data_IF_325026839234
#
_entry.id   IF_325026839234
#
_cell.length_a   1.000
_cell.length_b   1.000
_cell.length_c   1.000
_cell.angle_alpha   90.00
_cell.angle_beta   90.00
_cell.angle_gamma   90.00
#
_symmetry.space_group_name_H-M   'P 1'
#
loop_
_entity.id
_entity.type
_entity.pdbx_description
1 polymer ?
#
# COMPACT_ATOMS: atom_id res chain seq x y z
N UNK A 1 -2.06 6.32 -57.60
CA UNK A 1 -2.91 5.57 -56.30
C UNK A 1 -2.18 5.75 -55.34
N UNK A 2 -2.24 6.74 -54.26
CA UNK A 2 -1.79 7.03 -52.99
C UNK A 2 -2.69 6.17 -52.11
N UNK A 3 -2.66 5.16 -51.76
CA UNK A 3 -3.18 4.77 -50.07
C UNK A 3 -2.60 5.45 -48.85
N UNK A 4 -3.25 6.51 -48.46
CA UNK A 4 -3.51 7.25 -47.23
C UNK A 4 -3.82 6.04 -45.66
N UNK A 5 -2.95 5.47 -45.52
CA UNK A 5 -3.00 4.44 -44.27
C UNK A 5 -2.83 5.44 -43.28
N UNK A 6 -4.65 5.73 -43.09
CA UNK A 6 -4.74 6.72 -41.59
C UNK A 6 -4.58 5.41 -40.55
N UNK A 7 -3.10 5.40 -40.04
CA UNK A 7 -3.23 5.06 -38.74
C UNK A 7 -3.41 5.39 -37.37
N UNK A 8 -4.96 5.19 -37.47
CA UNK A 8 -5.17 5.21 -36.30
C UNK A 8 -4.91 4.83 -35.22
N UNK A 9 -3.82 5.60 -34.35
CA UNK A 9 -3.41 4.70 -33.21
C UNK A 9 -4.56 4.91 -31.81
N UNK A 10 -5.59 4.40 -31.95
CA UNK A 10 -5.64 4.11 -30.17
C UNK A 10 -5.05 3.85 -29.25
N UNK A 11 -4.86 5.57 -29.05
CA UNK A 11 -4.56 5.37 -27.84
C UNK A 11 -5.52 5.05 -26.88
N UNK A 12 -5.42 3.61 -26.22
CA UNK A 12 -6.28 3.14 -25.03
C UNK A 12 -5.32 3.74 -23.97
N UNK A 13 -6.67 5.33 -23.75
CA UNK A 13 -6.37 5.24 -21.58
C UNK A 13 -7.13 4.59 -21.51
N UNK A 14 -6.72 3.47 -20.82
CA UNK A 14 -6.87 2.40 -20.19
C UNK A 14 -6.92 3.08 -18.44
N UNK A 15 -7.82 3.03 -17.74
CA UNK A 15 -7.83 3.62 -16.60
C UNK A 15 -6.47 2.39 -15.90
N UNK A 16 -5.65 2.80 -15.75
CA UNK A 16 -4.69 2.19 -15.46
C UNK A 16 -4.58 1.38 -14.01
N UNK A 17 -4.44 -0.17 -14.39
CA UNK A 17 -4.20 -0.96 -13.43
C UNK A 17 -3.11 -0.57 -13.21
N UNK A 18 -2.02 0.37 -13.18
CA UNK A 18 -0.87 0.63 -12.85
C UNK A 18 -0.70 0.84 -11.25
N UNK A 19 -2.05 1.74 -11.08
CA UNK A 19 -2.03 2.26 -9.29
C UNK A 19 -1.89 1.33 -8.61
N UNK A 20 -2.74 0.05 -8.81
CA UNK A 20 -3.43 -1.22 -8.07
C UNK A 20 -1.73 -1.84 -7.88
N UNK A 21 -1.45 -2.03 -9.29
CA UNK A 21 0.01 -2.87 -9.04
C UNK A 21 1.16 -2.12 -8.47
N UNK A 22 1.02 -0.58 -8.50
CA UNK A 22 2.18 -0.18 -7.75
C UNK A 22 1.85 -0.25 -6.14
N UNK A 23 0.52 -0.19 -5.87
CA UNK A 23 0.29 -0.42 -4.33
C UNK A 23 0.63 -1.78 -3.89
N UNK A 24 0.36 -2.24 -4.70
CA UNK A 24 0.71 -3.84 -4.15
C UNK A 24 2.11 -4.11 -4.00
N UNK A 25 2.64 -3.77 -5.24
CA UNK A 25 4.07 -3.57 -4.81
C UNK A 25 4.68 -2.96 -3.33
N UNK A 26 4.01 -1.77 -2.93
CA UNK A 26 4.55 -1.35 -1.93
C UNK A 26 3.62 -2.09 -0.29
N UNK A 27 3.20 -2.73 -0.90
CA UNK A 27 2.58 -4.08 0.92
C UNK A 27 4.14 -5.11 0.64
N UNK A 28 4.18 -5.19 -0.63
CA UNK A 28 5.51 -6.20 -0.42
C UNK A 28 6.30 -6.10 0.32
N UNK A 29 6.66 -4.45 0.03
CA UNK A 29 7.74 -3.92 0.59
C UNK A 29 7.75 -3.80 1.84
N UNK A 30 6.35 -3.43 2.29
CA UNK A 30 6.28 -3.23 3.45
C UNK A 30 6.37 -4.08 4.38
N UNK A 31 5.95 -5.73 4.16
CA UNK A 31 6.33 -6.55 4.48
C UNK A 31 7.71 -7.09 4.78
N UNK A 32 8.60 -6.87 3.64
CA UNK A 32 9.99 -6.70 3.53
C UNK A 32 10.57 -5.95 4.44
N UNK A 33 10.27 -4.96 5.22
CA UNK A 33 11.18 -3.72 5.90
C UNK A 33 10.23 -4.13 7.12
N UNK A 34 9.44 -4.76 6.98
CA UNK A 34 9.08 -5.48 8.57
C UNK A 34 9.52 -6.26 9.07
N UNK A 35 10.05 -7.52 8.57
CA UNK A 35 10.65 -8.68 8.72
C UNK A 35 12.18 -8.23 8.93
N UNK A 36 12.83 -7.31 8.24
CA UNK A 36 13.83 -6.41 8.21
C UNK A 36 14.40 -5.40 9.27
N UNK A 37 13.38 -5.50 10.06
CA UNK A 37 12.79 -4.39 11.28
C UNK A 37 13.42 -2.86 10.48
N UNK A 38 13.31 -2.56 9.38
CA UNK A 38 13.07 -1.39 8.89
C UNK A 38 12.46 -0.30 8.64
N UNK A 39 11.72 -0.01 10.30
CA UNK A 39 10.63 0.49 10.68
C UNK A 39 10.80 2.10 10.14
N UNK A 40 11.86 2.38 10.22
CA UNK A 40 12.02 3.92 10.14
C UNK A 40 12.05 4.29 8.64
N UNK A 41 12.79 3.36 7.92
CA UNK A 41 12.79 3.69 6.25
C UNK A 41 11.33 3.59 5.64
N UNK A 42 10.20 2.75 6.34
CA UNK A 42 8.81 2.24 6.15
C UNK A 42 8.10 4.15 6.57
N UNK A 43 8.62 4.57 7.72
CA UNK A 43 8.02 6.09 7.45
C UNK A 43 8.52 7.12 6.61
N UNK A 44 9.72 7.20 6.54
CA UNK A 44 9.86 8.15 5.72
C UNK A 44 9.54 7.92 4.37
N UNK A 45 9.44 6.73 4.13
CA UNK A 45 8.63 6.51 2.64
C UNK A 45 7.43 6.55 2.64
N UNK A 46 6.68 6.98 3.89
CA UNK A 46 5.59 7.49 3.92
C UNK A 46 4.82 8.62 3.53
N UNK A 47 3.71 8.96 3.33
CA UNK A 47 3.13 10.13 3.01
C UNK A 47 2.92 10.67 3.83
N UNK A 48 3.22 12.14 3.58
CA UNK A 48 3.41 13.42 4.92
C UNK A 48 1.96 13.08 5.67
N UNK A 49 0.66 12.96 4.88
CA UNK A 49 -0.71 12.71 5.76
C UNK A 49 -0.36 11.84 7.24
N UNK A 50 0.31 10.63 6.22
CA UNK A 50 0.82 9.74 7.74
C UNK A 50 1.52 10.41 8.41
N UNK A 51 3.09 11.03 8.40
CA UNK A 51 4.08 11.37 9.04
C UNK A 51 3.59 12.43 10.00
N UNK A 52 2.34 13.27 9.46
CA UNK A 52 1.79 14.58 10.27
C UNK A 52 0.62 13.82 11.29
N UNK A 53 0.34 12.82 11.36
CA UNK A 53 -1.16 12.01 11.78
C UNK A 53 -0.09 10.90 12.90
N UNK A 54 0.87 10.70 13.24
CA UNK A 54 2.03 9.70 13.81
C UNK A 54 3.20 9.97 14.18
N UNK A 55 3.91 10.32 15.29
CA UNK A 55 5.48 10.83 15.08
C UNK A 55 6.44 9.61 14.80
N UNK A 56 7.51 9.49 14.09
CA UNK A 56 8.15 8.38 13.81
C UNK A 56 8.58 7.47 15.23
N UNK A 57 8.75 7.75 16.28
CA UNK A 57 9.11 7.48 17.35
C UNK A 57 7.63 6.75 17.69
N UNK A 58 6.42 6.96 17.60
CA UNK A 58 5.32 6.12 18.24
C UNK A 58 4.98 5.14 16.86
N UNK A 59 5.09 5.74 15.27
CA UNK A 59 5.31 4.43 14.88
C UNK A 59 6.37 3.24 14.62
N UNK A 60 7.38 3.84 14.71
CA UNK A 60 8.44 2.58 15.29
C UNK A 60 8.11 1.49 15.96
N UNK A 61 7.63 2.10 16.96
CA UNK A 61 6.83 1.69 18.56
C UNK A 61 6.08 0.74 18.35
N UNK A 62 4.60 0.95 17.35
CA UNK A 62 3.42 0.20 17.03
C UNK A 62 4.12 -0.79 16.11
N UNK A 63 5.20 -0.82 15.52
CA UNK A 63 5.52 -1.62 14.01
C UNK A 63 6.43 -2.47 15.41
N UNK A 64 7.26 -2.44 15.93
CA UNK A 64 7.94 -3.22 16.94
C UNK A 64 7.44 -3.95 18.07
N UNK A 65 6.17 -3.34 18.62
CA UNK A 65 5.13 -3.93 19.33
C UNK A 65 4.88 -5.46 18.90
N UNK A 66 3.62 -4.81 17.31
CA UNK A 66 3.61 -5.73 16.44
C UNK A 66 4.45 -6.95 16.18
N UNK A 67 5.34 -6.53 15.80
CA UNK A 67 6.90 -7.82 15.36
C UNK A 67 6.58 -8.55 16.74
N UNK A 68 6.96 -8.47 17.85
CA UNK A 68 7.23 -8.77 19.16
C UNK A 68 6.49 -9.31 20.05
N UNK A 69 5.25 -8.70 20.31
CA UNK A 69 4.34 -8.81 20.98
C UNK A 69 3.03 -9.64 20.32
N UNK A 70 2.79 -8.95 19.72
CA UNK A 70 1.02 -9.18 18.99
C UNK A 70 1.02 -9.70 17.61
N UNK A 71 1.74 -9.90 16.90
CA UNK A 71 1.68 -10.51 15.53
C UNK A 71 2.96 -11.81 15.36
N UNK A 72 3.80 -11.16 15.69
CA UNK A 72 5.25 -12.43 15.19
C UNK A 72 5.83 -11.59 13.67
N UNK A 73 6.10 -12.80 13.27
CA UNK A 73 7.06 -13.05 12.30
C UNK A 73 6.04 -13.08 10.78
N UNK A 74 5.94 -12.31 9.60
CA UNK A 74 4.89 -12.30 8.77
C UNK A 74 5.45 -13.46 8.01
N UNK A 75 4.44 -14.29 7.49
CA UNK A 75 4.97 -15.16 6.36
C UNK A 75 4.13 -15.47 5.14
N UNK A 76 2.60 -14.57 5.21
CA UNK A 76 2.07 -14.90 3.64
C UNK A 76 1.23 -14.06 3.83
N UNK A 77 0.38 -13.81 2.89
CA UNK A 77 -0.26 -12.65 2.59
C UNK A 77 -1.17 -12.66 1.08
N UNK A 78 -2.48 -12.74 1.43
CA UNK A 78 -3.44 -12.77 0.16
C UNK A 78 -4.52 -11.28 -0.15
N UNK A 79 -4.34 -11.41 -1.32
CA UNK A 79 -5.59 -9.60 -1.50
C UNK A 79 -6.88 -10.28 -1.71
N UNK A 80 -7.39 -9.68 -0.52
CA UNK A 80 -8.97 -9.93 -0.57
C UNK A 80 -9.78 -8.52 -1.26
N UNK A 81 -9.59 -7.42 -0.95
CA UNK A 81 -10.34 -6.92 -1.96
C UNK A 81 -9.54 -5.35 -2.48
N UNK A 82 -9.86 -4.86 -3.15
CA UNK A 82 -9.02 -3.36 -4.04
C UNK A 82 -10.67 -2.25 -3.80
N UNK A 83 -9.75 -0.69 -3.80
CA UNK A 83 -10.77 -0.12 -4.32
C UNK A 83 -9.85 1.14 -4.47
N UNK A 84 -10.29 1.54 -5.44
CA UNK A 84 -9.50 2.90 -5.91
C UNK A 84 -10.65 3.56 -5.75
N UNK A 85 -10.39 5.38 -4.68
CA UNK A 85 -11.25 6.41 -4.26
C UNK A 85 -10.36 7.58 -4.87
N UNK A 86 -11.49 8.11 -6.29
CA UNK A 86 -11.14 9.72 -6.94
C UNK A 86 -11.69 11.07 -5.80
N UNK A 87 -10.84 12.10 -5.68
CA UNK A 87 -11.00 13.14 -4.88
C UNK A 87 -11.22 13.68 -6.00
N UNK A 88 -12.13 14.76 -5.51
CA UNK A 88 -12.56 15.83 -6.88
C UNK A 88 -11.06 16.92 -5.98
N UNK A 89 -10.80 17.04 -5.19
CA UNK A 89 -9.84 17.83 -4.53
C UNK A 89 -8.46 16.73 -3.44
N UNK A 90 -7.86 17.01 -3.92
CA UNK A 90 -6.77 16.14 -3.35
C UNK A 90 -6.45 15.13 -4.43
N UNK A 91 -5.48 14.21 -3.72
CA UNK A 91 -4.68 13.17 -4.22
C UNK A 91 -5.50 11.83 -4.28
N UNK A 92 -5.41 10.85 -5.20
CA UNK A 92 -6.48 10.19 -5.67
C UNK A 92 -5.57 8.46 -4.45
N UNK A 93 -6.68 7.72 -3.95
CA UNK A 93 -6.19 7.22 -3.05
C UNK A 93 -6.59 5.46 -3.86
N UNK A 94 -5.94 4.60 -3.09
CA UNK A 94 -6.24 2.60 -3.19
C UNK A 94 -6.06 2.51 -2.12
N UNK A 95 -7.00 1.75 -1.70
CA UNK A 95 -7.43 1.00 -0.73
C UNK A 95 -7.01 -0.39 -0.68
N UNK A 96 -6.36 -1.32 -0.30
CA UNK A 96 -5.82 -2.63 -0.48
C UNK A 96 -6.33 -3.38 0.65
N UNK A 97 -6.72 -4.35 1.16
CA UNK A 97 -7.05 -5.31 2.03
C UNK A 97 -6.80 -6.93 1.73
N UNK A 98 -5.88 -7.17 2.97
CA UNK A 98 -5.15 -8.16 2.34
C UNK A 98 -5.34 -9.54 3.91
N UNK A 99 -5.70 -10.51 3.78
CA UNK A 99 -5.68 -11.57 4.71
C UNK A 99 -4.01 -12.01 4.64
N UNK A 100 -4.13 -11.93 5.90
CA UNK A 100 -1.89 -12.27 6.34
C UNK A 100 -2.06 -12.95 7.35
N UNK A 101 -1.61 -13.99 7.30
CA UNK A 101 -0.54 -14.69 8.46
C UNK A 101 0.70 -14.33 9.08
N UNK A 102 0.36 -14.19 10.35
CA UNK A 102 2.10 -13.86 11.06
C UNK A 102 2.35 -14.88 11.68
N UNK A 103 3.32 -15.41 12.83
CA UNK A 103 3.74 -16.23 13.27
C UNK A 103 2.75 -16.56 14.71
N UNK A 104 2.07 -15.56 15.42
CA UNK A 104 1.06 -15.50 15.93
C UNK A 104 -0.44 -15.55 15.87
N UNK A 105 -0.37 -15.29 15.09
CA UNK A 105 -1.85 -14.34 14.41
C UNK A 105 -2.46 -14.38 12.96
N UNK A 106 -3.23 -14.73 12.75
CA UNK A 106 -3.98 -14.42 11.28
C UNK A 106 -4.93 -13.04 11.26
N UNK A 107 -4.40 -12.20 10.49
CA UNK A 107 -5.06 -10.95 10.79
C UNK A 107 -5.82 -10.46 9.05
N UNK A 108 -6.82 -9.18 9.07
CA UNK A 108 -7.20 -8.86 7.94
C UNK A 108 -5.96 -7.41 8.38
N UNK A 109 -5.36 -7.22 6.94
CA UNK A 109 -4.52 -6.15 7.20
C UNK A 109 -5.29 -5.15 5.74
N UNK A 110 -5.60 -3.91 6.65
CA UNK A 110 -5.95 -2.32 5.51
C UNK A 110 -4.77 -1.65 4.91
N UNK A 111 -4.47 -1.52 4.08
CA UNK A 111 -3.58 -0.75 3.60
C UNK A 111 -4.26 0.55 3.03
N UNK A 112 -4.31 2.29 2.94
CA UNK A 112 -4.42 3.18 2.47
C UNK A 112 -3.45 3.78 1.63
N UNK A 113 -3.28 3.87 0.24
CA UNK A 113 -2.17 4.69 -0.57
C UNK A 113 -2.49 6.21 -0.81
N UNK A 114 -2.11 7.10 -1.16
CA UNK A 114 -2.39 8.38 -2.01
C UNK A 114 -1.01 8.52 -2.85
N UNK A 115 -1.79 8.57 -4.24
CA UNK A 115 -0.26 8.50 -5.03
C UNK A 115 -0.21 10.66 -4.80
N UNK A 116 1.28 10.54 -5.37
CA UNK A 116 1.85 12.02 -4.58
C UNK A 116 2.61 12.23 -5.97
N UNK A 117 2.76 12.67 -6.97
CA UNK A 117 4.02 13.21 -8.01
C UNK A 117 3.80 11.30 -8.83
N UNK A 118 2.82 11.12 -8.94
CA UNK A 118 3.34 9.33 -9.47
C UNK A 118 3.16 8.15 -8.58
N UNK A 119 4.17 8.34 -7.50
CA UNK A 119 4.34 7.31 -6.42
C UNK A 119 3.23 6.96 -5.49
N UNK A 120 3.16 6.29 -5.54
CA UNK A 120 1.70 5.48 -4.44
C UNK A 120 2.97 5.38 -2.90
N UNK A 121 2.26 6.30 -1.87
CA UNK A 121 2.63 6.48 -0.97
C UNK A 121 1.87 6.30 0.45
N UNK A 122 2.10 5.60 1.70
CA UNK A 122 1.44 4.71 2.46
C UNK A 122 1.08 5.79 3.38
N UNK A 123 -0.13 5.88 3.37
CA UNK A 123 -1.48 6.96 3.94
C UNK A 123 -1.50 6.66 5.09
N UNK A 124 -2.04 5.35 5.27
CA UNK A 124 -2.66 4.56 6.68
C UNK A 124 -2.66 3.01 6.70
N UNK A 125 -2.58 2.25 7.57
CA UNK A 125 -2.65 1.11 7.73
C UNK A 125 -2.96 0.77 8.61
N UNK A 126 -3.49 -0.55 8.95
CA UNK A 126 -4.28 -0.95 10.39
C UNK A 126 -4.31 -2.69 10.10
N UNK A 127 -4.26 -3.51 11.07
CA UNK A 127 -4.78 -4.76 11.25
C UNK A 127 -5.89 -4.98 12.38
N UNK A 128 -7.10 -5.84 11.84
CA UNK A 128 -7.77 -6.13 12.95
C UNK A 128 -7.70 -7.89 12.84
N UNK A 129 -7.88 -8.75 13.82
CA UNK A 129 -7.51 -10.09 14.00
C UNK A 129 -9.18 -10.66 12.90
N UNK A 130 -8.86 -11.92 12.24
CA UNK A 130 -9.72 -12.68 11.67
C UNK A 130 -10.33 -13.97 12.49
N UNK A 131 -11.11 -13.97 13.23
CA UNK A 131 -11.51 -14.79 14.02
C UNK A 131 -13.41 -14.75 13.58
#
# INVERSE_FOLDING_TARGET
MRYFYLLFILVLCGCSPLDVNSAQEEVSRFHDFYQSGKYIELYNGASKTLQESISESDFVNVLKRAEVTDLGKFQKTTLKSQKKVKHLIGSDEVVLIYASVYSKRIVQEIFVFEKIKGNMKLKGYKYDSIN
#
